data_IF_462969484015
#
_entry.id   IF_462969484015
#
_cell.length_a   1.000
_cell.length_b   1.000
_cell.length_c   1.000
_cell.angle_alpha   90.00
_cell.angle_beta   90.00
_cell.angle_gamma   90.00
#
_symmetry.space_group_name_H-M   'P 1'
#
loop_
_entity.id
_entity.type
_entity.pdbx_description
1 polymer ?
#
# COMPACT_ATOMS: atom_id res chain seq x y z
N UNK A 1 -3.55 11.17 -24.67
CA UNK A 1 -3.02 11.63 -23.29
C UNK A 1 -3.69 10.68 -22.44
N UNK A 2 -2.68 9.98 -21.78
CA UNK A 2 -2.98 9.05 -20.57
C UNK A 2 -1.84 9.57 -19.33
N UNK A 3 -2.49 10.95 -18.31
CA UNK A 3 -1.27 11.03 -17.56
C UNK A 3 -1.56 9.79 -16.45
N UNK A 4 -0.24 8.78 -16.35
CA UNK A 4 0.17 7.76 -15.60
C UNK A 4 0.35 8.91 -14.61
N UNK A 5 -0.38 9.52 -13.32
CA UNK A 5 0.34 9.61 -12.46
C UNK A 5 0.70 8.62 -11.78
N UNK A 6 1.89 7.95 -11.94
CA UNK A 6 2.91 7.82 -10.83
C UNK A 6 2.53 8.87 -9.48
N UNK A 7 1.69 8.17 -8.53
CA UNK A 7 1.71 8.74 -7.00
C UNK A 7 2.32 8.68 -6.16
N UNK A 8 3.80 9.65 -6.91
CA UNK A 8 4.37 10.59 -5.95
C UNK A 8 3.58 10.99 -4.34
N UNK A 9 4.43 11.10 -3.93
CA UNK A 9 3.84 11.17 -2.38
C UNK A 9 2.94 12.74 -2.23
N UNK A 10 2.75 13.90 -3.87
CA UNK A 10 2.89 14.74 -4.36
C UNK A 10 1.33 15.35 -4.39
N UNK A 11 0.23 14.20 -4.17
CA UNK A 11 -1.49 13.95 -4.34
C UNK A 11 -1.74 14.39 -2.93
N UNK A 12 -1.19 13.99 -1.65
CA UNK A 12 -1.93 13.84 -0.70
C UNK A 12 -1.38 15.35 0.08
N UNK A 13 -2.15 15.72 1.27
CA UNK A 13 -2.13 16.44 2.12
C UNK A 13 -1.01 16.09 3.40
N UNK A 14 -0.44 17.21 3.84
CA UNK A 14 0.47 16.54 5.00
C UNK A 14 -0.08 15.89 5.92
N UNK A 15 -1.48 16.13 6.34
CA UNK A 15 -1.86 15.17 7.47
C UNK A 15 -1.90 13.95 6.92
N UNK A 16 -1.77 13.66 5.47
CA UNK A 16 -2.62 12.52 5.12
C UNK A 16 -1.06 11.68 4.83
N UNK A 17 -0.05 12.38 4.65
CA UNK A 17 1.23 11.78 4.63
C UNK A 17 1.92 11.54 5.47
N UNK A 18 1.54 12.32 6.55
CA UNK A 18 2.06 12.17 8.17
C UNK A 18 1.19 10.46 8.28
N UNK A 19 0.11 10.46 8.56
CA UNK A 19 -0.56 8.95 8.93
C UNK A 19 -0.26 7.98 8.25
N UNK A 20 -0.02 8.16 6.51
CA UNK A 20 0.78 7.08 5.76
C UNK A 20 1.94 6.46 6.56
N UNK A 21 2.77 7.56 7.11
CA UNK A 21 4.01 7.39 7.67
C UNK A 21 3.90 6.27 9.06
N UNK A 22 3.51 6.98 9.79
CA UNK A 22 2.81 6.74 10.47
C UNK A 22 2.82 4.98 10.96
N UNK A 23 1.71 4.52 9.91
CA UNK A 23 1.02 3.30 9.63
C UNK A 23 2.55 2.75 9.30
N UNK A 24 2.84 2.74 8.25
CA UNK A 24 4.22 2.36 7.98
C UNK A 24 5.12 1.96 8.78
N UNK A 25 5.47 3.13 9.29
CA UNK A 25 6.26 2.75 10.67
C UNK A 25 5.77 1.38 11.79
N UNK A 26 4.74 1.30 12.17
CA UNK A 26 4.18 0.42 12.57
C UNK A 26 4.34 -1.09 12.27
N UNK A 27 4.06 -1.02 10.70
CA UNK A 27 4.10 -2.32 10.16
C UNK A 27 6.35 -2.49 10.24
N UNK A 28 6.93 -1.43 9.73
CA UNK A 28 8.15 -1.72 9.43
C UNK A 28 8.85 -2.20 10.45
N UNK A 29 8.22 -1.39 12.01
CA UNK A 29 9.41 -2.09 13.40
C UNK A 29 8.67 -3.61 13.31
N UNK A 30 7.64 -3.75 13.00
CA UNK A 30 7.47 -5.83 12.93
C UNK A 30 8.06 -6.28 12.02
N UNK A 31 8.11 -5.56 11.05
CA UNK A 31 8.37 -6.59 8.99
C UNK A 31 9.06 -5.34 8.79
N UNK A 32 10.59 -5.70 9.05
CA UNK A 32 11.29 -4.42 7.94
C UNK A 32 11.85 -4.76 6.94
N UNK A 33 11.25 -5.73 6.01
CA UNK A 33 11.45 -5.98 4.92
C UNK A 33 9.95 -5.51 4.18
N UNK A 34 9.20 -4.78 4.87
CA UNK A 34 7.86 -5.08 4.19
C UNK A 34 7.93 -4.04 3.11
N UNK A 35 7.55 -4.13 2.00
CA UNK A 35 7.61 -3.28 0.42
C UNK A 35 6.56 -2.32 1.09
N UNK A 36 6.02 -0.91 0.39
CA UNK A 36 5.22 -0.02 0.37
C UNK A 36 4.85 0.43 -0.38
N UNK A 37 3.67 -0.18 -1.26
CA UNK A 37 3.20 0.98 -2.34
C UNK A 37 1.67 1.33 -2.09
N UNK A 38 1.37 2.98 -2.76
CA UNK A 38 0.03 3.52 -2.73
C UNK A 38 -0.63 3.98 -3.54
N UNK A 39 -1.48 3.44 -3.86
CA UNK A 39 -2.31 3.44 -4.90
C UNK A 39 -3.80 3.82 -4.56
N UNK A 40 -4.81 4.90 -5.59
CA UNK A 40 -5.68 5.45 -4.97
C UNK A 40 -6.99 4.20 -5.32
N UNK A 41 -8.27 3.91 -4.77
CA UNK A 41 -8.96 3.18 -4.87
C UNK A 41 -9.71 4.13 -6.21
N UNK A 42 -9.46 2.57 -7.01
CA UNK A 42 -10.25 2.66 -8.34
C UNK A 42 -11.78 2.92 -7.95
N UNK A 43 -12.47 2.63 -6.91
CA UNK A 43 -14.24 2.71 -6.63
C UNK A 43 -14.16 4.26 -6.06
N UNK A 44 -13.87 4.85 -5.17
CA UNK A 44 -13.15 5.99 -4.43
C UNK A 44 -12.03 7.01 -4.82
N UNK A 45 -12.21 8.09 -5.24
CA UNK A 45 -11.34 9.14 -5.68
C UNK A 45 -10.03 9.66 -4.24
N UNK A 46 -10.79 9.08 -3.16
CA UNK A 46 -10.69 9.82 -1.98
C UNK A 46 -9.88 8.84 -1.20
N UNK A 47 -10.42 7.35 -1.30
CA UNK A 47 -9.92 6.44 -1.22
C UNK A 47 -8.21 6.07 -1.02
N UNK A 48 -7.49 5.88 0.13
CA UNK A 48 -6.37 5.36 -0.38
C UNK A 48 -5.79 4.01 -0.10
N UNK A 49 -5.25 3.03 -0.73
CA UNK A 49 -4.52 1.78 -0.35
C UNK A 49 -3.05 1.65 -0.14
N UNK A 50 -3.04 1.82 1.12
CA UNK A 50 -1.28 1.23 1.67
C UNK A 50 -1.62 -0.20 1.05
N UNK A 51 -0.60 -0.72 -0.17
CA UNK A 51 0.02 -1.84 0.07
C UNK A 51 1.10 -2.03 0.84
N UNK A 52 0.93 -3.14 2.25
CA UNK A 52 2.05 -3.57 2.09
C UNK A 52 2.26 -5.25 2.11
N UNK A 53 3.13 -5.24 1.46
CA UNK A 53 3.56 -6.30 0.75
C UNK A 53 4.72 -6.85 1.90
N UNK A 54 4.48 -8.14 2.40
CA UNK A 54 5.16 -8.56 3.48
C UNK A 54 5.27 -10.12 3.21
N UNK A 55 6.44 -10.66 3.39
CA UNK A 55 6.81 -12.10 3.77
C UNK A 55 6.11 -12.50 5.39
N UNK A 56 5.21 -12.78 5.06
CA UNK A 56 4.21 -13.02 6.71
C UNK A 56 3.53 -14.81 5.86
N UNK A 57 3.43 -15.76 6.72
CA UNK A 57 2.82 -16.56 6.69
C UNK A 57 1.08 -16.19 6.91
N UNK A 58 0.69 -15.54 7.27
CA UNK A 58 -0.69 -14.92 7.48
C UNK A 58 -0.63 -13.44 7.59
N UNK A 59 -1.31 -12.82 6.06
CA UNK A 59 -1.39 -11.71 6.54
C UNK A 59 -2.19 -10.37 7.16
N UNK A 60 -3.38 -11.43 7.74
CA UNK A 60 -4.12 -10.41 8.32
C UNK A 60 -3.65 -10.18 9.92
N UNK A 61 -2.45 -11.14 10.35
CA UNK A 61 -1.55 -10.47 11.67
C UNK A 61 -0.78 -8.72 10.68
N UNK A 62 -0.80 -7.93 9.83
CA UNK A 62 -0.51 -7.22 9.38
C UNK A 62 -1.81 -6.15 9.29
N UNK A 63 -2.97 -6.56 9.06
CA UNK A 63 -4.08 -6.02 9.32
C UNK A 63 -4.21 -5.47 10.84
N UNK A 64 -4.18 -6.65 11.49
CA UNK A 64 -4.54 -6.63 13.51
C UNK A 64 -3.21 -5.65 13.86
N UNK A 65 -2.48 -6.02 13.29
CA UNK A 65 -0.98 -4.88 14.23
C UNK A 65 -1.65 -3.41 13.66
N UNK A 66 -2.42 -2.92 12.84
CA UNK A 66 -2.55 -1.63 12.70
C UNK A 66 -4.29 -1.20 12.54
N UNK A 67 -5.17 -2.23 12.63
CA UNK A 67 -6.75 -2.13 12.66
C UNK A 67 -7.16 -0.77 13.59
N UNK A 68 -6.78 -0.46 14.92
CA UNK A 68 -7.05 0.34 15.70
C UNK A 68 -6.94 1.77 15.30
N UNK A 69 -5.26 1.55 14.95
CA UNK A 69 -5.53 3.23 14.01
C UNK A 69 -5.86 3.13 12.83
N UNK A 70 -6.17 2.45 12.06
CA UNK A 70 -6.39 2.83 10.64
C UNK A 70 -8.23 3.09 10.59
N UNK A 71 -8.79 2.35 12.14
CA UNK A 71 -10.45 2.99 12.30
C UNK A 71 -10.10 4.64 12.61
N UNK A 72 -9.46 4.77 13.92
CA UNK A 72 -9.20 5.81 14.39
C UNK A 72 -9.09 7.08 13.04
N UNK A 73 -8.07 6.90 12.28
CA UNK A 73 -7.83 7.71 11.25
C UNK A 73 -9.04 7.94 9.96
N UNK A 74 -9.73 6.83 9.97
CA UNK A 74 -11.20 6.74 9.20
C UNK A 74 -11.81 7.47 10.09
N UNK A 75 -12.51 7.31 11.19
CA UNK A 75 -13.79 7.58 11.72
C UNK A 75 -13.63 8.97 12.41
N UNK A 76 -12.69 9.21 13.13
CA UNK A 76 -11.82 10.69 13.93
C UNK A 76 -11.31 11.62 12.97
N UNK A 77 -10.77 10.91 12.01
CA UNK A 77 -9.48 12.00 11.62
C UNK A 77 -10.22 12.12 9.87
N UNK A 78 -10.78 11.49 9.73
CA UNK A 78 -11.59 11.45 8.26
C UNK A 78 -10.84 11.29 7.01
N UNK A 79 -9.61 10.70 7.34
CA UNK A 79 -8.70 10.13 6.13
C UNK A 79 -8.68 8.76 6.16
N UNK A 80 -9.12 8.49 4.87
CA UNK A 80 -9.93 6.99 3.65
C UNK A 80 -8.30 6.42 3.58
N UNK A 81 -7.83 6.16 4.47
CA UNK A 81 -6.91 5.27 4.36
C UNK A 81 -6.95 3.83 5.00
N UNK A 82 -6.83 3.03 4.01
CA UNK A 82 -6.96 1.52 4.08
C UNK A 82 -5.39 0.61 4.13
N UNK A 83 -5.33 -0.49 4.15
CA UNK A 83 -3.91 -1.53 4.62
C UNK A 83 -4.63 -2.46 3.77
N UNK A 84 -3.52 -3.00 2.62
CA UNK A 84 -3.82 -4.25 1.90
C UNK A 84 -2.57 -4.91 2.22
N UNK A 85 -2.33 -6.08 2.85
CA UNK A 85 -1.70 -6.80 3.13
C UNK A 85 -1.34 -7.82 2.23
N UNK A 86 -0.80 -8.09 1.58
CA UNK A 86 0.04 -8.80 0.38
C UNK A 86 0.84 -9.95 0.75
N UNK A 87 0.56 -11.20 0.85
CA UNK A 87 1.96 -12.04 0.42
C UNK A 87 2.11 -12.25 -0.24
N UNK A 88 3.78 -12.13 -0.45
CA UNK A 88 4.84 -12.63 -1.47
C UNK A 88 5.68 -13.73 -1.14
N UNK A 89 5.45 -14.68 -2.05
CA UNK A 89 6.70 -15.26 -2.26
C UNK A 89 8.16 -15.02 -2.11
N UNK A 90 9.35 -15.16 -1.11
CA UNK A 90 10.45 -14.89 -1.21
C UNK A 90 11.44 -14.50 -2.56
N UNK A 91 10.99 -15.45 -3.01
CA UNK A 91 11.45 -15.51 -4.70
C UNK A 91 11.32 -14.27 -5.20
N UNK A 92 9.27 -13.96 -5.53
CA UNK A 92 8.71 -12.77 -6.03
C UNK A 92 9.27 -11.02 -5.38
N UNK A 93 9.79 -11.46 -3.82
CA UNK A 93 10.33 -10.51 -2.86
C UNK A 93 11.61 -10.15 -3.50
N UNK A 94 12.75 -10.66 -3.64
CA UNK A 94 13.94 -10.91 -4.07
C UNK A 94 14.19 -10.03 -5.92
N UNK A 95 13.16 -10.99 -6.57
CA UNK A 95 12.65 -9.90 -8.02
C UNK A 95 12.88 -8.50 -7.99
N UNK A 96 11.58 -8.48 -6.79
CA UNK A 96 10.64 -6.76 -6.66
C UNK A 96 12.09 -6.02 -6.22
N UNK A 97 12.94 -6.37 -5.30
CA UNK A 97 14.37 -5.79 -4.41
C UNK A 97 15.16 -5.62 -5.48
N UNK A 98 15.48 -6.36 -6.44
CA UNK A 98 16.30 -6.33 -7.89
C UNK A 98 15.85 -5.46 -9.07
N UNK A 99 14.66 -5.40 -9.05
CA UNK A 99 13.82 -4.84 -10.12
C UNK A 99 13.55 -3.08 -10.06
N UNK A 100 13.47 -2.64 -8.57
CA UNK A 100 13.59 -1.40 -7.66
C UNK A 100 14.90 -0.98 -7.74
N UNK A 101 15.94 -1.69 -8.07
CA UNK A 101 16.99 -1.23 -8.09
C UNK A 101 17.87 -0.52 -9.38
N UNK A 102 16.87 -1.59 -10.01
CA UNK A 102 17.02 -1.22 -11.94
C UNK A 102 16.24 -0.22 -12.73
N UNK A 103 14.90 -0.16 -12.45
CA UNK A 103 13.68 0.64 -12.55
C UNK A 103 13.50 1.92 -12.00
N UNK A 104 14.45 2.99 -12.78
CA UNK A 104 13.60 4.05 -13.14
C UNK A 104 12.72 3.60 -13.93
N UNK A 105 11.57 4.55 -13.84
CA UNK A 105 10.13 4.56 -14.22
C UNK A 105 9.95 3.95 -15.57
N UNK A 106 9.57 2.74 -15.93
CA UNK A 106 9.06 2.42 -17.16
C UNK A 106 7.71 1.62 -16.71
N UNK A 107 6.57 2.29 -16.59
CA UNK A 107 5.13 1.90 -17.03
C UNK A 107 4.96 0.26 -16.99
N UNK A 108 3.87 -0.13 -15.99
CA UNK A 108 3.62 -2.05 -16.33
C UNK A 108 2.37 -1.88 -15.01
N UNK A 109 1.23 -1.58 -15.77
CA UNK A 109 0.04 -2.20 -16.54
C UNK A 109 -0.11 -3.58 -15.72
N UNK A 110 -0.58 -3.93 -15.21
CA UNK A 110 -1.32 -4.64 -14.37
C UNK A 110 -2.30 -4.78 -13.24
N UNK A 111 -3.17 -4.36 -13.20
CA UNK A 111 -4.50 -5.04 -12.58
C UNK A 111 -5.89 -5.31 -13.42
N UNK A 112 -6.07 -6.58 -13.74
CA UNK A 112 -6.61 -7.06 -14.40
C UNK A 112 -7.12 -8.44 -13.86
N UNK A 113 -7.50 -8.73 -12.70
CA UNK A 113 -7.82 -10.06 -12.05
C UNK A 113 -8.42 -9.65 -10.98
N UNK A 114 -9.61 -9.41 -10.44
CA UNK A 114 -10.41 -9.11 -9.40
C UNK A 114 -11.99 -8.67 -9.77
N UNK A 115 -12.76 -9.68 -10.66
CA UNK A 115 -13.95 -9.47 -11.02
C UNK A 115 -14.56 -10.31 -11.94
N UNK A 116 -15.15 -11.36 -11.37
CA UNK A 116 -16.38 -12.15 -11.98
C UNK A 116 -16.73 -13.27 -10.80
N UNK A 117 -17.76 -12.21 -10.19
CA UNK A 117 -18.30 -13.11 -9.08
C UNK A 117 -19.84 -11.87 -9.23
N UNK A 118 -20.78 -12.07 -10.49
CA UNK A 118 -21.84 -12.08 -10.37
C UNK A 118 -22.34 -12.26 -11.66
#
# INVERSE_FOLDING_TARGET
MRQERQLSDDGFDERTRQAIREVQAVIAARYPATIFELARAADDPRGIHLLAITDVDDPDEVGDLVIDRIVALQVDEGIPLHVIPLRMPERVQAALVADRRRVAPRSARLVRLLGDLV
#
